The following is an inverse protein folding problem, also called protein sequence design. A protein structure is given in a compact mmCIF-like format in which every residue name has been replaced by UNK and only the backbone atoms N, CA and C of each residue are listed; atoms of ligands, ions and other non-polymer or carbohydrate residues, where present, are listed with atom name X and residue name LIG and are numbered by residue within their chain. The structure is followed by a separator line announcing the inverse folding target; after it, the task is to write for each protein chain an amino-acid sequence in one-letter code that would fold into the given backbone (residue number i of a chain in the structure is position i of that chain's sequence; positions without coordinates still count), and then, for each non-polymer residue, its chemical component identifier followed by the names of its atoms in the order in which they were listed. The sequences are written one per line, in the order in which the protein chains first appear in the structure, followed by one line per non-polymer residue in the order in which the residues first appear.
data_IF_480094632444
#
_entry.id   IF_480094632444
#
_cell.length_a   1.000
_cell.length_b   1.000
_cell.length_c   1.000
_cell.angle_alpha   90.00
_cell.angle_beta   90.00
_cell.angle_gamma   90.00
#
_symmetry.space_group_name_H-M   'P 1'
#
loop_
_entity.id
_entity.type
_entity.pdbx_description
1 polymer ?
#
# COMPACT_ATOMS: atom_id res chain seq x y z
N UNK A 1 -8.78 -2.74 22.83
CA UNK A 1 -8.26 -1.44 22.29
C UNK A 1 -8.83 -1.67 20.63
N UNK A 2 -9.20 -0.78 20.19
CA UNK A 2 -10.04 -0.71 18.59
C UNK A 2 -8.78 0.04 17.54
N UNK A 3 -8.78 -1.02 16.49
CA UNK A 3 -7.81 -0.79 15.64
C UNK A 3 -8.60 0.57 14.93
N UNK A 4 -7.34 1.26 14.70
CA UNK A 4 -7.15 2.63 14.22
C UNK A 4 -7.28 2.92 12.61
N UNK A 5 -8.23 3.71 11.59
CA UNK A 5 -7.82 3.47 10.43
C UNK A 5 -6.40 4.05 10.28
N UNK A 6 -5.85 5.08 10.74
CA UNK A 6 -4.29 5.21 10.22
C UNK A 6 -3.09 4.73 10.20
N UNK A 7 -3.20 3.86 11.77
CA UNK A 7 -2.37 2.47 11.81
C UNK A 7 -2.44 1.32 11.30
N UNK A 8 -3.99 0.90 11.28
CA UNK A 8 -4.19 -0.37 9.77
C UNK A 8 -3.73 0.34 9.01
N UNK A 9 -4.19 1.07 7.74
CA UNK A 9 -3.24 1.22 6.31
C UNK A 9 -1.88 1.58 6.53
N UNK A 10 -1.46 2.12 7.46
CA UNK A 10 0.05 2.03 7.89
C UNK A 10 1.35 0.54 8.01
N UNK A 11 0.35 -0.41 8.55
CA UNK A 11 0.92 -2.15 8.31
C UNK A 11 0.36 -2.46 7.20
N UNK A 12 -0.41 -2.33 6.32
CA UNK A 12 -0.49 -2.83 5.02
C UNK A 12 0.05 -2.23 4.37
N UNK A 13 0.81 -0.95 4.08
CA UNK A 13 1.78 -0.02 3.83
C UNK A 13 3.26 -0.71 4.11
N UNK A 14 4.01 -1.14 5.63
CA UNK A 14 4.66 -1.87 5.57
C UNK A 14 5.08 -2.74 5.30
N UNK A 15 3.96 -3.81 5.40
CA UNK A 15 4.25 -5.25 4.47
C UNK A 15 4.59 -5.18 2.94
N UNK A 16 3.87 -4.24 2.13
CA UNK A 16 4.25 -4.00 0.92
C UNK A 16 5.38 -3.35 0.49
N UNK A 17 6.02 -2.42 1.24
CA UNK A 17 7.38 -1.67 1.09
C UNK A 17 8.50 -2.55 2.08
N UNK A 18 8.44 -3.80 2.60
CA UNK A 18 9.32 -4.86 2.85
C UNK A 18 9.57 -5.76 1.19
N UNK A 19 8.50 -5.80 1.05
CA UNK A 19 8.27 -6.91 -0.16
C UNK A 19 9.13 -6.31 -1.16
N UNK A 20 10.59 -7.49 -1.47
CA UNK A 20 11.35 -6.60 -2.49
C UNK A 20 11.10 -7.19 -4.07
N UNK A 21 10.39 -7.94 -4.15
CA UNK A 21 9.91 -8.44 -5.82
C UNK A 21 8.70 -7.31 -6.06
N UNK A 22 7.78 -6.58 -5.16
CA UNK A 22 6.93 -5.43 -5.14
C UNK A 22 7.55 -4.51 -5.61
N UNK A 23 8.56 -4.23 -4.48
CA UNK A 23 9.56 -2.72 -4.76
C UNK A 23 10.13 -2.56 -5.60
N UNK A 24 10.77 -3.78 -6.34
CA UNK A 24 11.55 -3.67 -7.91
C UNK A 24 10.43 -3.35 -9.37
N UNK A 25 9.32 -3.89 -8.93
CA UNK A 25 8.00 -3.70 -10.01
C UNK A 25 7.62 -1.91 -9.95
N UNK A 26 7.80 -1.57 -8.62
CA UNK A 26 7.70 -0.04 -8.59
C UNK A 26 8.62 0.57 -9.13
N UNK A 27 9.97 0.00 -9.28
CA UNK A 27 11.28 0.86 -9.25
C UNK A 27 11.90 1.37 -8.01
N UNK A 28 11.30 1.60 -6.66
CA UNK A 28 11.57 1.66 -6.35
C UNK A 28 12.53 1.27 -4.75
N UNK A 29 13.43 1.76 -3.91
CA UNK A 29 14.26 1.33 -2.90
C UNK A 29 13.39 0.39 -2.34
N UNK A 30 13.77 -0.55 -1.67
CA UNK A 30 13.88 -1.57 -0.29
C UNK A 30 14.18 -0.98 0.72
N UNK A 31 13.37 -0.92 1.91
CA UNK A 31 14.67 -1.11 2.91
C UNK A 31 14.70 -1.89 3.58
N UNK A 32 15.95 -1.95 3.97
CA UNK A 32 16.55 -3.21 5.12
C UNK A 32 17.08 -2.53 5.99
N UNK A 33 17.39 -3.85 6.91
CA UNK A 33 17.28 -3.44 8.28
C UNK A 33 18.65 -2.89 8.81
N UNK A 34 19.62 -3.50 7.67
CA UNK A 34 21.11 -2.66 7.65
C UNK A 34 21.40 -1.61 7.50
N UNK A 35 20.33 -0.73 6.47
CA UNK A 35 20.26 0.87 6.09
C UNK A 35 20.72 1.57 7.52
N UNK A 36 21.30 2.29 7.58
CA UNK A 36 21.06 3.76 8.37
C UNK A 36 20.03 4.42 8.23
N UNK A 37 19.55 5.06 9.89
CA UNK A 37 18.50 5.81 10.14
C UNK A 37 18.39 6.90 8.85
N UNK A 38 19.00 7.42 8.19
CA UNK A 38 19.29 8.60 7.56
C UNK A 38 18.70 7.82 6.19
N UNK A 39 19.60 6.85 5.62
CA UNK A 39 18.87 5.98 4.27
C UNK A 39 17.40 5.70 5.15
N UNK A 40 17.06 4.77 5.57
CA UNK A 40 15.61 4.45 5.96
C UNK A 40 14.93 5.68 5.81
N UNK A 41 15.14 7.02 6.42
CA UNK A 41 14.54 8.17 6.06
C UNK A 41 13.90 8.84 4.59
N UNK A 42 15.01 9.17 3.91
CA UNK A 42 15.11 8.79 2.60
C UNK A 42 14.63 8.32 1.51
N UNK A 43 14.55 6.96 1.96
CA UNK A 43 13.85 5.76 0.96
C UNK A 43 12.55 5.67 1.15
N UNK A 44 11.61 6.01 2.61
CA UNK A 44 10.56 5.71 2.94
C UNK A 44 9.91 7.30 2.53
N UNK A 45 10.57 8.26 2.47
CA UNK A 45 10.24 9.97 1.92
C UNK A 45 10.10 9.50 0.12
N UNK A 46 11.39 8.90 -0.52
CA UNK A 46 10.95 8.51 -2.02
C UNK A 46 9.74 7.59 -1.92
N UNK A 47 9.26 6.84 -1.55
CA UNK A 47 8.31 5.69 -1.47
C UNK A 47 7.22 6.46 -1.05
N UNK A 48 6.99 6.81 0.15
CA UNK A 48 5.61 7.85 0.34
C UNK A 48 4.96 9.04 -1.15
N UNK A 49 6.03 9.78 -1.21
CA UNK A 49 5.92 10.99 -2.07
C UNK A 49 5.70 10.79 -3.49
N UNK A 50 6.01 9.34 -4.00
CA UNK A 50 6.39 9.15 -5.02
C UNK A 50 5.27 7.93 -5.46
N UNK A 51 5.15 7.18 -4.86
CA UNK A 51 4.47 5.72 -5.32
C UNK A 51 3.59 5.18 -4.36
N UNK A 52 3.70 5.02 -3.25
CA UNK A 52 2.59 4.48 -2.29
C UNK A 52 1.66 5.75 -1.05
N UNK A 53 0.57 5.65 -1.18
CA UNK A 53 -0.55 7.03 -0.23
C UNK A 53 -1.05 5.88 0.30
N UNK A 54 -1.68 7.03 1.60
CA UNK A 54 -2.66 6.29 2.53
C UNK A 54 -4.57 7.04 2.02
N UNK A 55 -4.35 7.68 0.77
CA UNK A 55 -5.44 8.33 0.37
C UNK A 55 -5.89 7.32 -0.73
N UNK A 56 -7.43 7.94 -0.71
CA UNK A 56 -8.68 7.11 -1.41
C UNK A 56 -8.46 8.35 -3.19
N UNK A 57 -7.95 9.66 -2.96
CA UNK A 57 -7.85 10.48 -3.98
C UNK A 57 -6.60 10.05 -4.94
N UNK A 58 -7.38 10.08 -6.29
CA UNK A 58 -6.37 9.34 -7.12
C UNK A 58 -4.79 10.56 -7.15
N UNK A 59 -3.71 10.13 -7.29
CA UNK A 59 -2.20 10.36 -7.35
C UNK A 59 -2.29 11.68 -8.27
N UNK A 60 -2.00 12.95 -7.77
CA UNK A 60 -2.05 14.04 -8.63
C UNK A 60 -0.97 13.89 -9.66
N UNK A 61 -0.10 12.96 -9.65
CA UNK A 61 1.35 13.11 -10.12
C UNK A 61 1.47 12.41 -11.25
N UNK A 62 0.17 11.23 -11.35
CA UNK A 62 0.28 10.36 -12.53
C UNK A 62 0.64 11.16 -14.36
N UNK A 63 1.61 10.18 -14.71
CA UNK A 63 2.07 10.80 -15.80
C UNK A 63 3.56 11.31 -15.86
N UNK A 64 3.62 12.05 -14.42
CA UNK A 64 4.93 13.10 -14.63
C UNK A 64 5.97 12.31 -14.32
N UNK A 65 7.27 12.67 -15.27
CA UNK A 65 8.60 12.04 -15.05
C UNK A 65 9.00 12.35 -13.63
N UNK A 66 9.48 12.11 -12.78
CA UNK A 66 10.49 12.22 -11.71
C UNK A 66 11.78 12.44 -12.14
N UNK A 67 12.55 13.37 -11.77
CA UNK A 67 14.05 13.04 -11.98
C UNK A 67 14.84 12.09 -11.22
N UNK A 68 15.88 11.90 -11.69
CA UNK A 68 16.72 10.58 -11.33
C UNK A 68 17.17 11.12 -9.50
N UNK A 69 16.99 10.30 -8.33
CA UNK A 69 17.05 10.71 -7.38
C UNK A 69 18.42 9.23 -6.74
N UNK A 70 19.45 9.72 -6.45
CA UNK A 70 20.19 8.47 -5.16
C UNK A 70 20.36 8.35 -3.96
N UNK A 71 20.59 7.30 -3.66
CA UNK A 71 20.21 7.24 -2.53
C UNK A 71 21.23 6.02 -2.18
N UNK A 72 22.24 6.47 -1.22
CA UNK A 72 22.81 5.29 -1.26
C UNK A 72 24.14 4.83 -2.37
N UNK A 73 24.75 5.33 -3.02
CA UNK A 73 25.25 5.18 -4.40
C UNK A 73 24.40 4.37 -5.06
N UNK A 74 22.85 4.28 -5.06
CA UNK A 74 21.92 3.74 -5.88
C UNK A 74 21.27 5.04 -6.34
N UNK A 75 21.39 5.32 -7.94
CA UNK A 75 20.72 5.73 -8.58
C UNK A 75 19.22 5.04 -8.92
N UNK A 76 17.89 5.99 -8.76
CA UNK A 76 16.48 5.18 -8.82
C UNK A 76 15.60 6.29 -9.88
N UNK A 77 15.43 5.69 -11.16
CA UNK A 77 14.78 6.24 -12.21
C UNK A 77 13.60 5.29 -12.17
N UNK A 78 12.72 6.05 -13.28
CA UNK A 78 11.47 5.31 -14.28
C UNK A 78 10.58 4.84 -12.21
N UNK A 79 10.70 5.51 -11.43
CA UNK A 79 9.57 5.26 -9.95
C UNK A 79 8.60 5.94 -10.58
N UNK A 80 7.09 5.68 -10.09
CA UNK A 80 6.07 6.28 -10.18
C UNK A 80 5.29 6.14 -11.48
N UNK A 81 5.78 5.23 -12.88
CA UNK A 81 5.01 4.57 -13.35
C UNK A 81 3.78 4.28 -13.30
N UNK A 82 4.30 3.22 -11.86
CA UNK A 82 2.78 2.83 -11.52
C UNK A 82 2.43 3.52 -9.98
N UNK A 83 1.34 3.30 -9.35
CA UNK A 83 1.51 4.22 -8.20
C UNK A 83 -0.26 3.39 -7.38
N UNK A 84 0.46 2.74 -5.97
CA UNK A 84 -0.26 2.17 -5.26
C UNK A 84 -0.92 3.36 -4.17
N UNK A 85 -2.47 3.02 -4.00
CA UNK A 85 -3.03 4.05 -2.59
C UNK A 85 -3.55 2.73 -1.65
N UNK A 86 -3.52 2.82 -0.66
CA UNK A 86 -4.14 2.06 0.68
C UNK A 86 -5.05 2.86 1.14
N UNK A 87 -6.57 2.17 0.99
CA UNK A 87 -7.29 2.98 1.35
C UNK A 87 -8.95 2.07 2.14
N UNK A 88 -9.58 2.69 3.08
CA UNK A 88 -10.32 2.11 3.12
C UNK A 88 -11.72 1.66 1.65
N UNK A 89 -11.95 0.72 1.90
CA UNK A 89 -13.06 0.76 0.74
C UNK A 89 -14.48 1.11 1.20
N UNK A 90 -15.04 0.59 2.24
CA UNK A 90 -16.20 0.86 3.23
C UNK A 90 -15.71 0.25 4.60
N UNK A 91 -16.66 1.46 5.32
CA UNK A 91 -16.15 1.36 6.87
C UNK A 91 -17.92 1.88 7.54
N UNK A 92 -18.32 1.21 8.23
CA UNK A 92 -19.13 2.43 9.39
C UNK A 92 -17.72 2.82 10.43
N UNK A 93 -17.73 4.06 9.84
CA UNK A 93 -16.71 5.28 10.78
C UNK A 93 -18.00 6.03 12.00
N UNK A 94 -16.84 5.43 12.86
CA UNK A 94 -17.54 6.04 14.08
C UNK A 94 -15.80 6.54 14.71
N UNK A 95 -15.92 7.72 14.34
CA UNK A 95 -14.40 8.74 14.06
C UNK A 95 -13.31 7.79 13.73
N UNK A 96 -12.20 7.56 14.57
CA UNK A 96 -10.92 7.40 13.88
C UNK A 96 -10.61 5.66 13.76
N UNK A 97 -11.99 5.07 14.30
CA UNK A 97 -11.66 3.74 14.77
C UNK A 97 -12.27 2.42 13.62
N UNK A 98 -11.90 1.58 13.81
CA UNK A 98 -12.75 0.36 12.71
C UNK A 98 -13.39 -0.46 13.45
N UNK A 99 -14.81 -0.92 12.96
CA UNK A 99 -15.70 -1.84 13.44
C UNK A 99 -16.09 -3.08 12.70
N UNK A 100 -16.10 -4.21 13.23
CA UNK A 100 -17.13 -5.27 12.32
C UNK A 100 -16.19 -5.68 11.39
N UNK A 101 -16.48 -5.74 10.44
CA UNK A 101 -15.80 -6.34 8.97
C UNK A 101 -14.81 -5.18 7.87
N UNK A 102 -14.24 -4.36 8.13
CA UNK A 102 -14.11 -3.20 7.45
C UNK A 102 -13.26 -3.80 6.50
N UNK A 103 -13.08 -3.25 5.19
CA UNK A 103 -12.51 -3.62 3.82
C UNK A 103 -11.41 -2.44 3.39
N UNK A 104 -10.26 -3.44 2.88
CA UNK A 104 -8.93 -2.13 2.65
C UNK A 104 -8.86 -2.45 1.12
N UNK A 105 -8.84 -1.12 0.18
CA UNK A 105 -8.48 -1.61 -1.33
C UNK A 105 -7.23 -0.87 -1.30
N UNK A 106 -6.42 -1.89 -2.03
CA UNK A 106 -5.36 -1.48 -2.68
C UNK A 106 -5.48 -1.11 -4.16
N UNK A 107 -5.71 -0.01 -4.37
CA UNK A 107 -5.62 0.29 -6.15
C UNK A 107 -4.27 0.75 -6.68
N UNK A 108 -4.37 0.17 -7.87
CA UNK A 108 -2.91 0.44 -8.76
C UNK A 108 -3.35 1.06 -9.88
N UNK A 109 -2.47 2.36 -10.12
CA UNK A 109 -2.78 2.94 -11.45
C UNK A 109 -1.86 3.08 -11.93
N UNK A 110 -1.89 2.77 -13.41
CA UNK A 110 -0.73 2.23 -14.14
C UNK A 110 -1.14 2.61 -15.79
N UNK A 111 -0.21 3.10 -16.73
CA UNK A 111 -0.39 3.22 -18.13
C UNK A 111 -0.27 1.64 -18.57
N UNK A 112 -0.75 1.69 -19.95
CA UNK A 112 -0.95 -0.06 -20.92
C UNK A 112 0.64 -0.03 -21.10
N UNK A 113 1.74 0.88 -21.20
CA UNK A 113 2.92 0.01 -21.30
C UNK A 113 3.52 -1.14 -20.40
N UNK A 114 2.59 -0.40 -19.17
CA UNK A 114 2.93 -1.32 -17.30
C UNK A 114 2.23 -2.37 -17.38
N UNK A 115 0.97 -3.01 -17.88
CA UNK A 115 -0.03 -3.94 -17.82
C UNK A 115 0.64 -5.23 -17.10
N UNK A 116 1.54 -5.79 -18.00
CA UNK A 116 2.32 -7.07 -17.45
C UNK A 116 2.75 -6.67 -16.15
N UNK A 117 3.24 -5.76 -15.83
CA UNK A 117 4.22 -5.61 -14.38
C UNK A 117 2.82 -5.81 -13.03
N UNK A 118 1.52 -4.75 -13.96
CA UNK A 118 0.63 -4.55 -12.79
C UNK A 118 -0.20 -6.16 -12.38
N UNK A 119 -0.40 -7.00 -13.27
CA UNK A 119 -1.20 -8.37 -13.28
C UNK A 119 0.37 -9.60 -12.24
N UNK A 120 1.14 -9.02 -12.80
CA UNK A 120 2.28 -9.82 -11.48
C UNK A 120 2.39 -8.92 -10.12
N UNK A 121 1.86 -7.97 -9.84
CA UNK A 121 1.65 -7.07 -8.45
C UNK A 121 0.48 -7.53 -8.17
N UNK A 122 -0.43 -7.67 -9.15
CA UNK A 122 -1.78 -8.18 -8.37
C UNK A 122 -1.34 -9.58 -7.57
N UNK A 123 -0.96 -10.18 -8.23
CA UNK A 123 -0.42 -11.84 -7.83
C UNK A 123 0.35 -11.89 -6.15
N UNK A 124 1.58 -10.97 -6.70
CA UNK A 124 2.50 -10.81 -5.38
C UNK A 124 1.32 -10.01 -4.06
N UNK A 125 0.32 -9.26 -4.14
CA UNK A 125 -0.20 -8.43 -3.41
C UNK A 125 -1.65 -9.13 -2.89
N UNK A 126 -1.76 -10.11 -4.10
CA UNK A 126 -2.55 -11.15 -3.51
C UNK A 126 -2.24 -11.99 -2.75
N UNK A 127 -1.22 -12.59 -2.60
CA UNK A 127 -0.25 -13.99 -1.94
C UNK A 127 0.05 -13.35 -0.56
N UNK A 128 0.71 -12.36 -0.53
CA UNK A 128 0.94 -10.98 0.63
C UNK A 128 0.19 -11.26 1.48
N UNK A 129 -0.91 -11.11 1.06
CA UNK A 129 -2.05 -10.64 2.31
C UNK A 129 -3.15 -11.75 2.14
N UNK A 130 -3.46 -12.59 1.27
CA UNK A 130 -4.51 -13.85 1.48
C UNK A 130 -4.16 -14.77 2.80
N UNK A 131 -5.58 -15.09 3.36
CA UNK A 131 -5.28 -15.92 4.53
C UNK A 131 -4.33 -15.87 5.61
N UNK A 132 -3.50 -14.59 5.90
CA UNK A 132 -2.57 -14.31 6.65
C UNK A 132 -3.33 -13.56 8.12
N UNK A 133 -2.40 -13.29 9.11
CA UNK A 133 -2.39 -12.55 9.97
C UNK A 133 -1.27 -11.56 10.32
N UNK A 134 -1.65 -10.02 10.24
CA UNK A 134 -0.77 -9.49 10.39
C UNK A 134 -1.25 -8.58 11.67
N UNK A 135 0.08 -7.91 12.24
CA UNK A 135 0.43 -7.51 13.38
C UNK A 135 0.16 -5.75 12.98
N UNK A 136 -0.53 -5.05 13.69
CA UNK A 136 -1.14 -3.64 13.89
C UNK A 136 -0.36 -3.11 14.98
N UNK A 137 0.55 -1.95 14.73
CA UNK A 137 0.93 -1.73 16.20
C UNK A 137 -0.03 -0.15 16.38
N UNK A 138 -0.29 -0.23 17.30
CA UNK A 138 -1.02 0.42 18.03
C UNK A 138 -0.98 1.76 19.62
N UNK A 139 -0.17 2.39 19.02
CA UNK A 139 0.56 2.96 20.27
C UNK A 139 1.59 2.01 20.87
N UNK A 140 1.69 1.61 22.44
CA UNK A 140 2.47 1.04 22.63
C UNK A 140 1.99 -0.19 22.92
N UNK A 141 1.26 -0.93 22.06
CA UNK A 141 0.71 -2.19 22.49
C UNK A 141 0.51 -2.71 20.65
N UNK A 142 0.42 -4.26 20.07
CA UNK A 142 0.17 -4.60 19.53
C UNK A 142 -1.22 -5.08 19.05
N UNK A 143 -1.74 -4.81 18.01
CA UNK A 143 -3.06 -5.86 17.96
C UNK A 143 -3.04 -6.47 16.58
N UNK A 144 -3.50 -7.71 16.69
CA UNK A 144 -3.41 -8.63 15.61
C UNK A 144 -4.85 -8.40 14.74
N UNK A 145 -4.85 -7.76 13.23
CA UNK A 145 -5.68 -8.09 12.28
C UNK A 145 -5.88 -10.14 11.80
N UNK A 146 -6.36 -10.56 11.73
CA UNK A 146 -6.90 -12.11 11.97
C UNK A 146 -7.73 -12.04 10.43
N UNK A 147 -7.27 -13.63 9.85
CA UNK A 147 -8.05 -14.20 8.74
C UNK A 147 -8.49 -12.83 7.72
N UNK A 148 -7.13 -12.40 7.17
CA UNK A 148 -7.22 -11.32 5.99
C UNK A 148 -7.66 -12.23 4.75
N UNK A 149 -8.86 -11.90 3.96
CA UNK A 149 -9.74 -12.43 2.95
C UNK A 149 -9.71 -11.26 1.59
N UNK A 150 -8.64 -12.09 1.21
CA UNK A 150 -9.20 -10.96 -0.74
C UNK A 150 -10.48 -11.32 -1.14
N UNK A 151 -11.44 -10.83 -1.25
CA UNK A 151 -12.60 -10.02 -1.50
C UNK A 151 -12.57 -10.35 -3.53
N UNK A 152 -11.54 -10.30 -3.83
CA UNK A 152 -11.43 -10.16 -5.61
C UNK A 152 -10.64 -8.58 -5.90
N UNK A 153 -11.28 -8.91 -7.21
CA UNK A 153 -10.64 -7.55 -7.92
C UNK A 153 -11.59 -6.36 -8.41
N UNK A 154 -11.34 -5.43 -7.53
CA UNK A 154 -12.53 -4.14 -7.87
C UNK A 154 -12.04 -3.65 -9.06
N UNK A 155 -12.74 -3.90 -10.13
CA UNK A 155 -12.43 -2.79 -11.75
C UNK A 155 -12.93 -2.04 -11.97
N UNK A 156 -12.79 -0.62 -11.22
CA UNK A 156 -13.06 0.61 -11.88
C UNK A 156 -12.33 1.16 -13.15
N UNK A 157 -12.40 1.24 -14.09
CA UNK A 157 -11.51 1.69 -14.76
C UNK A 157 -11.78 3.07 -15.09
N UNK A 158 -11.05 3.80 -14.13
CA UNK A 158 -10.79 5.19 -14.25
C UNK A 158 -9.71 5.50 -15.44
N UNK A 159 -9.78 6.18 -16.43
CA UNK A 159 -8.98 6.44 -17.30
C UNK A 159 -8.67 8.22 -16.45
N UNK A 160 -7.88 8.21 -16.19
CA UNK A 160 -7.17 9.65 -15.56
C UNK A 160 -5.37 9.98 -16.29
N UNK A 161 -5.63 10.67 -17.24
CA UNK A 161 -4.59 10.90 -17.80
C UNK A 161 -3.93 9.81 -18.30
N UNK A 162 -4.68 9.07 -19.14
CA UNK A 162 -4.25 7.74 -19.82
C UNK A 162 -3.53 6.87 -18.64
N UNK A 163 -3.68 7.07 -17.34
CA UNK A 163 -3.85 5.63 -16.53
C UNK A 163 -4.85 5.10 -16.50
N UNK A 164 -5.06 4.02 -16.21
CA UNK A 164 -5.87 3.08 -15.80
C UNK A 164 -5.97 2.54 -14.04
N UNK A 165 -7.28 2.37 -13.77
CA UNK A 165 -6.74 2.15 -12.05
C UNK A 165 -7.60 0.64 -11.47
N UNK A 166 -6.66 -0.15 -11.32
CA UNK A 166 -7.59 -1.85 -10.76
C UNK A 166 -6.98 -1.59 -9.57
N UNK A 167 -8.29 -2.19 -8.43
CA UNK A 167 -8.09 -2.25 -7.41
C UNK A 167 -8.62 -3.72 -6.61
N UNK A 168 -7.48 -4.33 -5.68
CA UNK A 168 -8.04 -5.20 -4.81
C UNK A 168 -8.51 -5.14 -3.49
N UNK A 169 -9.37 -5.69 -3.43
CA UNK A 169 -9.92 -5.27 -2.29
C UNK A 169 -9.89 -6.21 -1.00
N UNK A 170 -9.67 -5.90 0.29
CA UNK A 170 -9.04 -7.12 1.53
C UNK A 170 -10.33 -7.14 2.25
N UNK A 171 -10.82 -7.73 3.05
CA UNK A 171 -11.41 -8.00 4.81
C UNK A 171 -10.84 -8.39 5.87
N UNK A 172 -10.86 -8.25 6.54
CA UNK A 172 -10.90 -8.61 7.48
C UNK A 172 -11.80 -8.28 9.11
N UNK A 173 -11.56 -9.40 10.70
CA UNK A 173 -12.35 -9.11 11.35
C UNK A 173 -11.39 -7.90 12.44
N UNK A 174 -12.22 -6.52 12.76
CA UNK A 174 -11.94 -6.08 13.92
C UNK A 174 -12.95 -6.26 14.92
N UNK A 175 -11.53 -6.76 15.66
CA UNK A 175 -12.98 -6.72 17.42
C UNK A 175 -12.76 -5.07 18.67
N UNK A 176 -13.84 -5.02 18.80
CA UNK A 176 -13.65 -3.90 20.04
C UNK A 176 -13.70 -4.74 20.92
N UNK A 177 -12.10 -4.62 21.28
CA UNK A 177 -12.20 -4.92 23.36
C UNK A 177 -12.79 -3.60 23.65
N UNK A 178 -13.82 -4.16 24.41
CA UNK A 178 -13.95 -3.22 25.57
C UNK A 178 -13.27 -3.77 26.68
N UNK A 179 -12.62 -3.00 27.50
CA UNK A 179 -11.80 -2.93 28.68
C UNK A 179 -12.67 -2.81 29.41
#
# INVERSE_FOLDING_TARGET
MSLRINDTLEAFIQEIITNEEIMNILKLPTIKETDSQEVKNKKRVLIIDKAISKTAQEPYELGKDFPKIEIDGVEYKDYGKIRLTVSLAQSIKTGSYLFGNPQVDINVYYDNTHMENVFKLFDLISDLFSGISMEVKVEQNKEIIKELKCEGITSQVAIINNYERVGIRFSFYATLYKN
#
